data_IF_550640866310
#
_entry.id   IF_550640866310
#
_cell.length_a   1.000
_cell.length_b   1.000
_cell.length_c   1.000
_cell.angle_alpha   90.00
_cell.angle_beta   90.00
_cell.angle_gamma   90.00
#
_symmetry.space_group_name_H-M   'P 1'
#
loop_
_entity.id
_entity.type
_entity.pdbx_description
1 polymer ?
#
# COMPACT_ATOMS: atom_id res chain seq x y z
N UNK A 1 6.05 -19.24 1.75
CA UNK A 1 5.31 -18.29 1.27
C UNK A 1 6.66 -17.29 0.70
N UNK A 2 7.53 -17.76 -0.66
CA UNK A 2 8.98 -17.02 -0.64
C UNK A 2 8.58 -16.64 -1.99
N UNK A 3 8.77 -14.97 -2.56
CA UNK A 3 8.24 -14.58 -3.59
C UNK A 3 8.69 -12.81 -3.47
N UNK A 4 8.52 -12.17 -4.45
CA UNK A 4 8.88 -10.92 -4.40
C UNK A 4 7.75 -9.83 -3.72
N UNK A 5 7.03 -10.44 -3.11
CA UNK A 5 5.45 -9.87 -3.07
C UNK A 5 5.84 -10.46 -1.18
N UNK A 6 6.73 -10.98 -0.81
CA UNK A 6 6.73 -11.46 0.96
C UNK A 6 7.30 -9.90 1.05
N UNK A 7 6.07 -9.83 2.52
CA UNK A 7 6.47 -8.76 3.44
C UNK A 7 7.93 -8.84 3.76
N UNK A 8 8.43 -7.73 4.23
CA UNK A 8 9.66 -7.60 5.00
C UNK A 8 9.75 -7.89 6.09
N UNK A 9 10.27 -9.00 6.47
CA UNK A 9 10.84 -9.57 7.97
C UNK A 9 12.46 -9.52 8.00
N UNK A 10 12.20 -9.04 9.40
CA UNK A 10 14.07 -9.54 10.06
C UNK A 10 13.58 -10.23 11.76
N UNK A 11 14.35 -11.02 11.44
CA UNK A 11 14.39 -12.02 12.81
C UNK A 11 12.78 -12.65 13.23
N UNK A 12 11.98 -12.56 11.92
CA UNK A 12 10.54 -12.90 12.20
C UNK A 12 9.64 -11.87 12.05
N UNK A 13 9.89 -10.61 12.44
CA UNK A 13 9.64 -9.22 12.84
C UNK A 13 9.23 -8.87 11.54
N UNK A 14 7.72 -7.93 11.58
CA UNK A 14 7.70 -7.28 10.48
C UNK A 14 8.55 -5.95 9.91
N UNK A 15 9.35 -5.92 9.42
CA UNK A 15 10.28 -4.63 8.95
C UNK A 15 9.61 -3.56 8.68
N UNK A 16 9.52 -2.22 9.49
CA UNK A 16 8.87 -0.61 8.83
C UNK A 16 10.03 0.36 9.33
N UNK A 17 10.56 1.12 7.88
CA UNK A 17 11.61 1.99 8.42
C UNK A 17 10.98 3.42 8.11
N UNK A 18 9.36 3.49 8.22
CA UNK A 18 8.98 4.84 8.40
C UNK A 18 7.79 4.31 9.27
N UNK A 19 6.35 5.56 10.14
CA UNK A 19 5.49 4.96 10.53
C UNK A 19 4.19 5.04 9.74
N UNK A 20 4.25 5.59 9.02
CA UNK A 20 3.35 4.84 7.60
C UNK A 20 3.34 3.61 7.18
N UNK A 21 4.24 2.96 6.62
CA UNK A 21 4.48 1.90 6.74
C UNK A 21 3.48 0.81 7.53
N UNK A 22 3.57 0.51 8.41
CA UNK A 22 2.93 -0.27 9.09
C UNK A 22 1.52 0.11 9.23
N UNK A 23 1.11 1.30 9.60
CA UNK A 23 -0.31 1.98 9.00
C UNK A 23 -0.96 1.16 7.62
N UNK A 24 -0.44 1.45 6.50
CA UNK A 24 -0.67 1.53 5.19
C UNK A 24 -0.67 -0.47 5.36
N UNK A 25 0.33 -1.34 5.57
CA UNK A 25 0.39 -2.44 5.99
C UNK A 25 -1.07 -3.15 6.36
N UNK A 26 -1.35 -2.36 7.97
CA UNK A 26 -2.75 -2.44 9.16
C UNK A 26 -3.89 -2.74 8.32
N UNK A 27 -3.57 -1.01 7.34
CA UNK A 27 -5.09 -1.19 6.90
C UNK A 27 -5.22 -1.87 5.77
N UNK A 28 -4.31 -2.83 4.74
CA UNK A 28 -4.56 -3.84 4.25
C UNK A 28 -5.30 -4.85 4.77
N UNK A 29 -4.83 -5.50 6.11
CA UNK A 29 -5.12 -6.47 6.46
C UNK A 29 -6.44 -6.43 7.30
N UNK A 30 -6.83 -5.21 7.67
CA UNK A 30 -8.04 -5.06 8.11
C UNK A 30 -9.23 -5.27 7.51
N UNK A 31 -8.56 -4.68 6.13
CA UNK A 31 -9.93 -4.71 5.02
C UNK A 31 -9.96 -5.91 4.33
N UNK A 32 -8.81 -6.46 4.41
CA UNK A 32 -8.79 -8.57 4.33
C UNK A 32 -9.76 -8.67 4.98
N UNK A 33 -9.21 -9.07 6.35
CA UNK A 33 -10.01 -9.49 7.27
C UNK A 33 -11.90 -9.25 7.08
N UNK A 34 -12.15 -7.93 6.42
CA UNK A 34 -13.39 -7.61 6.33
C UNK A 34 -14.13 -8.48 5.20
N UNK A 35 -13.20 -8.65 4.29
CA UNK A 35 -13.58 -9.35 2.92
C UNK A 35 -13.77 -8.39 2.11
N UNK A 36 -12.90 -7.40 1.80
CA UNK A 36 -13.22 -6.02 1.21
C UNK A 36 -12.62 -6.59 -0.39
N UNK A 37 -11.30 -6.96 -0.11
CA UNK A 37 -10.70 -7.44 -1.49
C UNK A 37 -10.32 -9.23 -1.30
N UNK A 38 -10.02 -9.72 -2.28
CA UNK A 38 -8.82 -11.02 -1.50
C UNK A 38 -8.03 -10.65 -2.09
N UNK A 39 -6.99 -11.52 -0.83
CA UNK A 39 -5.73 -11.18 -0.12
C UNK A 39 -4.54 -11.54 -1.50
N UNK A 40 -4.97 -12.29 -2.22
CA UNK A 40 -4.40 -13.11 -3.66
C UNK A 40 -4.48 -12.32 -4.78
N UNK A 41 -5.35 -11.20 -4.95
CA UNK A 41 -5.50 -10.04 -6.16
C UNK A 41 -4.65 -9.53 -5.64
N UNK A 42 -4.58 -8.77 -4.26
CA UNK A 42 -3.65 -8.09 -3.74
C UNK A 42 -2.16 -8.00 -3.81
N UNK A 43 -1.77 -9.47 -3.99
CA UNK A 43 -0.28 -9.98 -4.29
C UNK A 43 -0.42 -10.28 -5.30
N UNK A 44 -1.01 -10.34 -6.50
CA UNK A 44 -1.01 -10.63 -7.51
C UNK A 44 -0.78 -8.78 -8.47
N UNK A 45 -1.23 -7.87 -8.15
CA UNK A 45 -1.08 -6.53 -8.17
C UNK A 45 0.31 -5.77 -8.03
N UNK A 46 0.75 -6.27 -6.55
CA UNK A 46 1.93 -5.77 -5.86
C UNK A 46 3.00 -6.67 -6.73
N UNK A 47 2.94 -8.13 -6.96
CA UNK A 47 3.97 -8.71 -8.02
C UNK A 47 4.31 -8.03 -9.15
N UNK A 48 3.23 -7.39 -9.46
CA UNK A 48 3.13 -6.93 -10.75
C UNK A 48 3.85 -5.53 -11.07
N UNK A 49 3.56 -4.42 -9.89
CA UNK A 49 4.01 -3.47 -9.61
C UNK A 49 5.40 -3.57 -9.70
N UNK A 50 6.04 -4.27 -8.33
CA UNK A 50 7.42 -4.69 -8.52
C UNK A 50 8.40 -4.81 -9.36
N UNK A 51 7.56 -5.73 -10.39
CA UNK A 51 7.97 -6.01 -11.72
C UNK A 51 8.46 -5.20 -12.62
N UNK A 52 7.17 -4.59 -12.72
CA UNK A 52 7.39 -3.42 -13.41
C UNK A 52 8.23 -1.92 -12.99
N UNK A 53 8.25 -1.65 -12.07
CA UNK A 53 9.28 -0.96 -11.12
C UNK A 53 10.94 -1.26 -11.17
N UNK A 54 10.99 -2.67 -11.66
CA UNK A 54 12.17 -3.26 -11.60
C UNK A 54 12.45 -2.92 -12.97
N UNK A 55 11.35 -3.22 -14.01
CA UNK A 55 12.06 -3.38 -15.69
C UNK A 55 12.28 -1.56 -16.02
N UNK A 56 11.41 -0.73 -15.19
CA UNK A 56 11.62 0.58 -15.47
C UNK A 56 13.24 1.19 -14.92
N UNK A 57 13.57 0.41 -13.86
CA UNK A 57 14.78 0.91 -13.00
C UNK A 57 14.02 2.17 -12.27
N UNK A 58 12.91 2.17 -11.55
CA UNK A 58 12.71 3.04 -10.75
C UNK A 58 13.43 2.89 -9.13
N UNK A 59 13.72 3.95 -9.04
CA UNK A 59 13.98 4.37 -6.98
C UNK A 59 12.73 4.53 -6.53
N UNK A 60 12.29 3.31 -6.44
CA UNK A 60 11.12 3.50 -5.20
C UNK A 60 11.22 1.78 -4.26
N UNK A 61 10.80 2.18 -3.12
CA UNK A 61 11.15 1.31 -1.65
C UNK A 61 9.72 0.61 -2.11
N UNK A 62 10.01 -0.97 -1.02
CA UNK A 62 9.20 -2.00 -1.45
C UNK A 62 7.77 -1.34 -1.03
N UNK A 63 7.53 -0.48 0.05
CA UNK A 63 6.30 -0.18 0.70
C UNK A 63 5.50 1.11 0.17
N UNK A 64 6.36 1.78 -0.71
CA UNK A 64 5.72 2.50 -2.34
C UNK A 64 5.08 1.99 -3.08
N UNK A 65 5.67 0.65 -3.64
CA UNK A 65 5.10 -0.24 -4.52
C UNK A 65 3.51 -0.95 -3.85
N UNK A 66 4.12 -1.43 -2.69
CA UNK A 66 2.77 -1.87 -1.83
C UNK A 66 2.00 -1.10 -1.45
N UNK A 67 2.19 0.18 -1.34
CA UNK A 67 0.90 1.85 -1.08
C UNK A 67 0.32 1.50 -2.64
N UNK A 68 1.18 2.00 -3.61
CA UNK A 68 0.62 2.33 -5.03
C UNK A 68 -0.42 0.85 -5.55
N UNK A 69 0.23 -0.43 -5.31
CA UNK A 69 -0.74 -1.73 -5.40
C UNK A 69 -1.82 -1.75 -4.53
N UNK A 70 -1.86 -0.85 -3.21
CA UNK A 70 -2.80 -0.86 -2.67
C UNK A 70 -4.15 -0.41 -2.92
N UNK A 71 -3.49 1.40 -3.54
CA UNK A 71 -4.47 2.38 -4.00
C UNK A 71 -5.42 1.85 -5.55
N UNK A 72 -4.49 1.73 -6.04
CA UNK A 72 -4.86 0.71 -7.12
C UNK A 72 -5.83 -0.01 -6.98
N UNK A 73 -5.71 -0.87 -6.23
CA UNK A 73 -6.75 -2.26 -5.58
C UNK A 73 -7.88 -1.53 -5.20
N UNK A 74 -8.07 -0.88 -4.79
CA UNK A 74 -9.32 0.10 -4.02
C UNK A 74 -9.87 1.07 -5.17
N UNK A 75 -9.48 2.10 -5.80
CA UNK A 75 -9.62 2.37 -6.70
C UNK A 75 -10.64 1.71 -7.76
N UNK A 76 -10.07 0.44 -8.43
CA UNK A 76 -10.37 -0.39 -9.06
C UNK A 76 -11.43 -1.17 -8.69
N UNK A 77 -11.97 -1.33 -7.24
CA UNK A 77 -12.74 -1.97 -6.38
C UNK A 77 -14.52 -0.74 -6.21
N UNK A 78 -14.02 0.25 -6.44
CA UNK A 78 -14.67 1.25 -6.47
C UNK A 78 -14.72 2.17 -4.62
N UNK A 79 -13.97 1.69 -4.14
CA UNK A 79 -13.93 2.27 -2.47
C UNK A 79 -13.09 2.93 -2.07
N UNK A 80 -12.25 3.85 -2.88
CA UNK A 80 -11.96 4.93 -3.15
C UNK A 80 -12.17 5.51 -4.21
N UNK A 81 -11.69 7.04 -4.78
CA UNK A 81 -11.15 7.84 -6.14
C UNK A 81 -10.31 8.17 -5.86
N UNK A 82 -9.52 8.43 -6.95
CA UNK A 82 -8.01 9.31 -7.07
C UNK A 82 -8.26 10.19 -6.95
N UNK A 83 -9.66 11.18 -7.12
CA UNK A 83 -10.27 12.47 -6.70
C UNK A 83 -9.85 12.15 -5.29
N UNK A 84 -10.90 11.75 -4.80
CA UNK A 84 -11.15 12.35 -2.91
C UNK A 84 -9.43 11.55 -2.31
N UNK A 85 -9.22 10.61 -2.79
CA UNK A 85 -7.32 10.83 -2.63
C UNK A 85 -6.23 11.32 -2.36
N UNK A 86 -6.68 12.24 -3.55
CA UNK A 86 -5.87 13.52 -4.14
C UNK A 86 -6.41 14.80 -2.98
N UNK A 87 -7.57 15.38 -2.78
CA UNK A 87 -8.26 16.36 -2.26
C UNK A 87 -7.74 15.80 -0.61
N UNK A 88 -7.71 14.40 -0.38
CA UNK A 88 -6.86 14.29 0.71
C UNK A 88 -5.47 14.46 1.29
N UNK A 89 -4.98 14.48 0.02
CA UNK A 89 -3.68 14.34 0.49
C UNK A 89 -3.36 15.92 0.49
N UNK A 90 -4.14 16.57 -0.60
CA UNK A 90 -4.00 18.40 -0.25
C UNK A 90 -4.02 18.79 0.87
N UNK A 91 -5.71 18.32 1.55
CA UNK A 91 -5.68 18.84 2.91
C UNK A 91 -4.77 18.59 4.06
N UNK A 92 -4.06 17.40 3.77
CA UNK A 92 -3.05 16.92 4.99
C UNK A 92 -1.67 18.11 4.31
N UNK A 93 -1.39 18.15 3.03
CA UNK A 93 -0.01 18.49 3.09
C UNK A 93 -0.27 20.27 3.47
N UNK A 94 -0.94 20.97 3.06
CA UNK A 94 -1.83 22.52 3.51
C UNK A 94 -2.11 22.73 4.80
N UNK A 95 -2.29 21.83 6.10
CA UNK A 95 -2.41 21.61 7.12
C UNK A 95 -4.00 21.63 7.61
N UNK A 96 -4.63 21.73 6.12
CA UNK A 96 -6.41 22.23 6.29
C UNK A 96 -6.84 20.70 7.37
N UNK A 97 -5.94 19.65 7.29
CA UNK A 97 -6.49 18.65 8.16
C UNK A 97 -4.68 17.92 8.84
N UNK A 98 -5.21 17.96 10.27
CA UNK A 98 -4.06 17.24 10.98
C UNK A 98 -4.40 15.57 11.21
N UNK A 99 -3.15 14.79 11.24
CA UNK A 99 -2.90 13.79 11.97
C UNK A 99 -3.83 13.59 12.75
N UNK A 100 -4.75 12.54 13.16
CA UNK A 100 -5.89 11.78 14.44
C UNK A 100 -4.39 11.17 15.31
N UNK A 101 -3.99 11.89 16.37
CA UNK A 101 -3.14 10.31 16.85
C UNK A 101 -4.45 9.64 18.08
#
# INVERSE_FOLDING_TARGET
MDGPAAVPRRNGELLFEAPWQGRVFGMAVALQDRRVYDWRDFQRRLSAEIAAAETRGEESTYYERWLRAFEGLLIEGGILTREGLDDRTEEFEFGERVEVF
#
